data_IF_013056726681
#
_entry.id   IF_013056726681
#
_cell.length_a   1.000
_cell.length_b   1.000
_cell.length_c   1.000
_cell.angle_alpha   90.00
_cell.angle_beta   90.00
_cell.angle_gamma   90.00
#
_symmetry.space_group_name_H-M   'P 1'
#
loop_
_entity.id
_entity.type
_entity.pdbx_description
1 polymer ?
#
# COMPACT_ATOMS: atom_id res chain seq x y z
N UNK A 1 -4.04 23.86 15.69
CA UNK A 1 -4.26 22.79 14.53
C UNK A 1 -3.84 21.70 15.33
N UNK A 2 -5.02 20.68 15.74
CA UNK A 2 -4.77 19.42 16.43
C UNK A 2 -4.06 18.76 15.35
N UNK A 3 -3.09 17.94 15.47
CA UNK A 3 -2.28 17.02 14.91
C UNK A 3 -3.78 16.02 14.82
N UNK A 4 -4.24 15.26 13.19
CA UNK A 4 -4.85 14.45 13.42
C UNK A 4 -4.10 12.89 14.09
N UNK A 5 -4.88 12.28 14.86
CA UNK A 5 -4.94 11.66 16.12
C UNK A 5 -4.36 10.33 15.02
N UNK A 6 -3.32 9.20 14.97
CA UNK A 6 -3.29 8.29 14.56
C UNK A 6 -4.17 7.30 14.94
N UNK A 7 -4.41 6.15 14.06
CA UNK A 7 -5.42 4.88 14.91
C UNK A 7 -4.51 4.57 15.87
N UNK A 8 -5.24 3.69 16.83
CA UNK A 8 -4.41 3.32 17.88
C UNK A 8 -4.00 1.84 17.24
N UNK A 9 -2.80 1.83 17.46
CA UNK A 9 -1.56 0.46 17.37
C UNK A 9 -2.89 -0.61 17.81
N UNK A 10 -3.07 -1.54 16.63
CA UNK A 10 -4.00 -2.81 16.96
C UNK A 10 -2.82 -3.79 17.23
N UNK A 11 -3.45 -4.94 18.16
CA UNK A 11 -3.06 -5.77 18.75
C UNK A 11 -2.32 -6.73 17.79
N UNK A 12 -2.89 -7.00 16.91
CA UNK A 12 -2.54 -8.24 15.67
C UNK A 12 -0.97 -7.59 14.96
N UNK A 13 -0.70 -6.59 15.41
CA UNK A 13 0.17 -5.95 14.48
C UNK A 13 1.62 -5.41 15.76
N UNK A 14 1.14 -5.87 17.05
CA UNK A 14 2.26 -5.93 18.12
C UNK A 14 3.49 -6.07 17.52
N UNK A 15 3.87 -7.56 16.91
CA UNK A 15 5.13 -8.18 16.59
C UNK A 15 5.45 -7.24 15.78
N UNK A 16 5.07 -6.43 15.04
CA UNK A 16 6.15 -5.16 14.40
C UNK A 16 6.79 -4.35 15.04
N UNK A 17 7.70 -3.63 13.89
CA UNK A 17 8.34 -2.69 14.85
C UNK A 17 7.04 -1.38 14.58
N UNK A 18 7.34 -0.02 15.62
CA UNK A 18 6.80 1.34 15.71
C UNK A 18 7.50 2.29 15.36
N UNK A 19 6.75 3.42 14.25
CA UNK A 19 7.79 4.64 14.41
C UNK A 19 6.67 5.31 14.53
N UNK A 20 6.74 6.79 15.05
CA UNK A 20 5.78 7.21 15.01
C UNK A 20 4.68 7.26 15.50
N UNK A 21 4.32 6.18 16.43
CA UNK A 21 3.15 5.46 16.75
C UNK A 21 2.47 4.35 16.02
N UNK A 22 2.88 4.30 14.68
CA UNK A 22 2.40 3.22 13.75
C UNK A 22 2.98 2.13 13.59
N UNK A 23 2.65 1.47 13.40
CA UNK A 23 2.99 -0.17 12.86
C UNK A 23 3.99 0.20 11.75
N UNK A 24 5.09 0.00 11.72
CA UNK A 24 6.07 -0.45 10.15
C UNK A 24 5.17 -1.86 9.47
N UNK A 25 4.92 -1.59 8.77
CA UNK A 25 4.26 -2.43 7.30
C UNK A 25 5.67 -3.37 6.78
N UNK A 26 5.30 -4.60 7.14
CA UNK A 26 6.72 -5.73 6.76
C UNK A 26 7.45 -5.41 5.49
N UNK A 27 6.95 -5.15 4.39
CA UNK A 27 7.59 -4.43 2.90
C UNK A 27 8.47 -3.31 3.25
N UNK A 28 8.06 -2.73 4.50
CA UNK A 28 8.78 -1.15 4.48
C UNK A 28 10.29 -1.42 4.72
N UNK A 29 11.57 -0.89 4.22
CA UNK A 29 12.82 -1.28 4.08
C UNK A 29 12.81 -0.37 5.30
N UNK A 30 14.43 -1.14 5.52
CA UNK A 30 15.01 -0.36 7.11
C UNK A 30 16.33 -0.21 6.39
N UNK A 31 16.86 1.34 6.98
CA UNK A 31 18.58 1.69 5.97
C UNK A 31 19.19 1.48 6.98
N UNK A 32 20.17 0.88 7.00
CA UNK A 32 21.57 0.34 7.11
C UNK A 32 21.42 0.97 8.78
N UNK A 33 21.61 2.14 9.24
CA UNK A 33 21.07 3.00 10.63
C UNK A 33 19.79 2.60 11.48
N UNK A 34 18.99 1.54 10.43
CA UNK A 34 18.09 1.25 11.23
C UNK A 34 16.57 1.86 11.32
N UNK A 35 16.66 3.17 10.29
CA UNK A 35 15.50 3.67 10.17
C UNK A 35 14.25 3.04 9.25
N UNK A 36 13.23 3.24 9.26
CA UNK A 36 12.00 2.62 8.14
C UNK A 36 11.63 3.80 7.65
N UNK A 37 11.33 3.50 6.04
CA UNK A 37 11.72 4.17 5.02
C UNK A 37 10.13 4.30 4.64
N UNK A 38 8.75 4.89 4.78
CA UNK A 38 7.80 5.05 5.02
C UNK A 38 7.30 5.53 3.87
N UNK A 39 6.54 5.26 2.91
CA UNK A 39 6.56 5.44 1.05
C UNK A 39 7.55 4.65 0.27
N UNK A 40 8.15 4.19 0.78
CA UNK A 40 8.89 2.72 -0.05
C UNK A 40 8.86 1.59 0.34
N UNK A 41 9.09 0.52 -0.91
CA UNK A 41 8.82 -0.62 -0.64
C UNK A 41 10.13 -1.46 -0.55
N UNK A 42 10.22 -2.16 0.22
CA UNK A 42 11.69 -3.54 -0.17
C UNK A 42 11.26 -4.38 -1.09
N UNK A 43 11.87 -4.62 -1.91
CA UNK A 43 11.65 -4.86 -3.47
C UNK A 43 11.26 -6.44 -3.26
N UNK A 44 12.29 -7.41 -1.90
CA UNK A 44 12.42 -8.60 -2.20
C UNK A 44 11.30 -8.98 -1.45
N UNK A 45 11.25 -7.96 -0.03
CA UNK A 45 9.83 -8.39 0.27
C UNK A 45 8.46 -8.35 -0.06
N UNK A 46 8.39 -7.70 -1.38
CA UNK A 46 7.40 -7.58 -2.21
C UNK A 46 7.11 -8.01 -3.19
N UNK A 47 8.03 -8.45 -3.77
CA UNK A 47 8.26 -9.75 -5.14
C UNK A 47 7.66 -11.32 -4.13
N UNK A 48 8.28 -11.39 -2.78
CA UNK A 48 7.64 -12.48 -1.96
C UNK A 48 6.51 -12.13 -1.39
N UNK A 49 5.90 -11.07 -0.69
CA UNK A 49 4.25 -10.81 -0.40
C UNK A 49 3.73 -10.90 -1.93
N UNK A 50 3.98 -11.17 -2.70
CA UNK A 50 3.22 -11.26 -4.64
C UNK A 50 3.22 -12.71 -4.49
N UNK A 51 4.48 -12.98 -4.57
CA UNK A 51 4.51 -14.53 -5.22
C UNK A 51 3.95 -16.07 -4.13
N UNK A 52 4.79 -15.54 -2.92
CA UNK A 52 3.88 -16.28 -1.59
C UNK A 52 2.60 -15.99 -1.19
N UNK A 53 1.96 -14.99 -1.35
CA UNK A 53 0.19 -14.08 -1.05
C UNK A 53 0.88 -14.56 0.15
N UNK A 54 1.71 -13.46 0.85
CA UNK A 54 2.01 -12.57 1.89
C UNK A 54 1.08 -11.30 2.08
N UNK A 55 0.98 -10.97 3.16
CA UNK A 55 0.35 -9.75 3.74
C UNK A 55 1.45 -8.67 3.54
N UNK A 56 0.87 -7.35 3.03
CA UNK A 56 2.27 -6.11 2.76
C UNK A 56 2.64 -5.45 4.17
N UNK A 57 1.38 -5.97 4.76
CA UNK A 57 1.21 -5.44 6.21
C UNK A 57 1.67 -6.11 7.70
N UNK A 58 0.76 -6.99 7.87
CA UNK A 58 1.32 -7.97 8.80
C UNK A 58 2.84 -9.15 8.29
N UNK A 59 2.76 -9.44 6.97
CA UNK A 59 3.77 -10.46 6.52
C UNK A 59 3.41 -12.08 6.78
N UNK A 60 1.96 -11.89 7.06
CA UNK A 60 1.58 -13.27 7.30
C UNK A 60 1.12 -13.85 6.07
N UNK A 61 1.09 -15.25 5.76
CA UNK A 61 0.23 -15.71 4.72
C UNK A 61 -1.52 -15.31 4.46
N UNK A 62 -1.61 -15.15 3.79
CA UNK A 62 -3.23 -14.16 3.18
C UNK A 62 -3.87 -15.81 2.39
N UNK A 63 -5.27 -16.06 4.00
CA UNK A 63 -6.38 -16.57 3.61
C UNK A 63 -7.07 -16.29 3.53
N UNK A 64 -8.56 -16.82 2.78
CA UNK A 64 -9.44 -16.26 2.57
C UNK A 64 -9.47 -14.86 1.63
N UNK A 65 -10.61 -14.17 2.15
CA UNK A 65 -10.78 -12.56 1.57
C UNK A 65 -9.29 -11.90 1.33
N UNK A 66 -8.75 -11.43 0.16
CA UNK A 66 -7.64 -10.35 0.48
C UNK A 66 -8.31 -9.15 0.01
N UNK A 67 -7.39 -8.13 0.25
CA UNK A 67 -8.14 -6.11 0.02
C UNK A 67 -6.84 -6.31 -0.89
N UNK A 68 -6.90 -5.47 -2.08
CA UNK A 68 -6.14 -4.78 -3.00
C UNK A 68 -6.80 -3.31 -3.02
N UNK A 69 -5.65 -2.64 -2.23
CA UNK A 69 -5.41 -1.06 -2.44
C UNK A 69 -4.95 -0.33 -3.77
N UNK A 70 -6.00 0.09 -4.44
CA UNK A 70 -5.91 0.59 -6.43
C UNK A 70 -5.35 1.72 -6.23
N UNK A 71 -4.94 2.59 -6.87
CA UNK A 71 -5.19 4.04 -7.01
C UNK A 71 -6.36 4.24 -8.69
N UNK A 72 -7.18 4.98 -8.39
CA UNK A 72 -7.82 5.48 -9.53
C UNK A 72 -7.21 5.00 -10.87
N UNK A 73 -6.19 5.04 -11.14
CA UNK A 73 -5.48 5.05 -12.47
C UNK A 73 -5.07 3.67 -12.69
N UNK A 74 -5.04 3.25 -11.42
CA UNK A 74 -4.91 1.69 -11.29
C UNK A 74 -5.96 0.05 -11.76
N UNK A 75 -7.34 1.04 -11.64
CA UNK A 75 -8.87 0.65 -11.40
C UNK A 75 -8.82 0.01 -12.82
N UNK A 76 -8.94 0.34 -13.88
CA UNK A 76 -9.55 0.50 -15.69
C UNK A 76 -8.25 -0.98 -15.85
N UNK A 77 -6.95 -0.71 -14.98
CA UNK A 77 -6.34 -2.30 -15.22
C UNK A 77 -6.12 -3.15 -14.84
N UNK A 78 -7.13 -2.65 -13.56
CA UNK A 78 -7.54 -3.93 -12.58
C UNK A 78 -6.15 -5.06 -12.05
N UNK A 79 -5.20 -4.03 -12.06
CA UNK A 79 -3.82 -4.41 -11.03
C UNK A 79 -3.33 -3.56 -10.20
N UNK A 80 -2.30 -3.87 -9.15
CA UNK A 80 -1.69 -2.94 -8.40
C UNK A 80 -0.61 -3.32 -8.01
N UNK A 81 0.55 -2.25 -8.27
CA UNK A 81 1.86 -2.98 -7.50
C UNK A 81 2.31 -2.88 -6.24
N UNK A 82 1.10 -2.58 -5.40
CA UNK A 82 0.74 -2.92 -4.32
C UNK A 82 0.43 -4.92 -3.70
N UNK A 83 1.04 -5.36 -2.62
CA UNK A 83 0.74 -6.08 -2.34
C UNK A 83 -0.90 -6.68 -1.66
N UNK A 84 -1.39 -8.17 -1.69
CA UNK A 84 -2.55 -7.84 -1.09
C UNK A 84 -2.17 -7.93 0.45
N UNK A 85 -3.33 -7.56 1.26
CA UNK A 85 -3.96 -7.61 2.34
C UNK A 85 -4.59 -8.40 3.18
N UNK A 86 -4.67 -8.82 4.19
CA UNK A 86 -5.95 -8.92 5.07
C UNK A 86 -6.34 -8.02 4.95
N UNK A 87 -8.31 -8.40 5.57
CA UNK A 87 -9.33 -7.16 5.67
C UNK A 87 -8.81 -6.69 6.44
N UNK A 88 -8.17 -6.27 7.82
CA UNK A 88 -7.93 -5.85 8.82
C UNK A 88 -6.60 -5.56 8.97
N UNK A 89 -6.20 -5.68 8.01
CA UNK A 89 -4.72 -5.05 7.71
C UNK A 89 -4.58 -3.93 6.85
N UNK A 90 -5.67 -3.49 5.82
CA UNK A 90 -6.09 -2.77 5.27
C UNK A 90 -6.62 -2.31 5.66
N UNK A 91 -8.04 -2.39 6.77
CA UNK A 91 -8.84 -1.15 7.77
C UNK A 91 -8.21 -0.44 8.21
N UNK A 92 -6.80 -1.48 9.01
CA UNK A 92 -5.64 -0.18 9.81
C UNK A 92 -5.10 0.73 8.52
N UNK A 93 -4.29 0.50 7.18
CA UNK A 93 -3.72 1.01 6.46
C UNK A 93 -4.50 2.00 6.01
N UNK A 94 -6.09 2.03 5.64
CA UNK A 94 -6.92 3.04 5.16
C UNK A 94 -7.37 4.35 6.34
N UNK A 95 -6.58 3.96 7.79
CA UNK A 95 -6.88 4.81 8.96
C UNK A 95 -5.54 5.40 9.02
N UNK A 96 -4.84 4.76 9.06
CA UNK A 96 -3.27 4.96 9.13
C UNK A 96 -2.29 5.82 7.76
N UNK A 97 -2.37 5.20 6.97
CA UNK A 97 -1.41 5.56 5.74
C UNK A 97 -2.24 7.28 5.26
N UNK A 98 -1.68 8.11 5.49
CA UNK A 98 -2.22 9.53 4.69
C UNK A 98 -2.16 9.84 3.55
N UNK A 99 -1.60 8.92 2.70
CA UNK A 99 -1.48 9.13 1.25
C UNK A 99 -2.90 8.08 1.01
N UNK A 100 -3.44 6.90 1.51
CA UNK A 100 -4.69 5.84 1.12
C UNK A 100 -5.50 7.01 1.80
N UNK A 101 -5.44 7.25 3.46
CA UNK A 101 -6.81 8.56 3.58
C UNK A 101 -7.04 9.61 3.03
N UNK A 102 -6.29 10.15 1.84
CA UNK A 102 -6.12 11.47 1.15
C UNK A 102 -5.88 12.41 2.21
N UNK A 103 -5.14 12.46 3.06
CA UNK A 103 -4.48 13.51 4.05
C UNK A 103 -2.96 14.00 3.34
N UNK A 104 -2.63 13.60 2.40
CA UNK A 104 -1.66 13.95 1.33
C UNK A 104 -2.32 14.62 0.09
N UNK A 105 -2.09 15.16 -0.67
CA UNK A 105 -2.49 15.90 -1.91
C UNK A 105 -1.68 15.73 -3.01
N UNK A 106 -0.41 15.54 -2.39
CA UNK A 106 1.10 15.33 -3.89
C UNK A 106 1.51 13.76 -2.64
N UNK A 107 2.36 13.44 -4.07
CA UNK A 107 3.63 12.55 -3.38
C UNK A 107 4.68 13.53 -3.65
N UNK A 108 5.90 12.73 -2.93
CA UNK A 108 6.91 13.52 -2.46
C UNK A 108 7.77 14.09 -3.69
N UNK A 109 8.06 15.38 -3.82
CA UNK A 109 8.64 15.92 -5.03
C UNK A 109 10.32 15.52 -5.12
N UNK A 110 10.68 15.42 -4.11
CA UNK A 110 12.44 14.86 -3.95
C UNK A 110 12.84 13.61 -3.71
N UNK A 111 13.58 12.77 -4.56
CA UNK A 111 13.57 12.07 -4.53
C UNK A 111 14.28 11.62 -3.43
N UNK A 112 13.94 10.02 -3.00
CA UNK A 112 14.89 10.04 -1.83
C UNK A 112 16.25 9.27 -2.02
N UNK A 113 17.49 9.15 -1.28
CA UNK A 113 18.29 8.62 -1.77
C UNK A 113 18.41 7.11 -1.60
N UNK A 114 18.18 6.24 -2.47
CA UNK A 114 18.08 4.37 -2.26
C UNK A 114 19.55 4.00 -2.25
N UNK A 115 19.68 3.19 -0.87
CA UNK A 115 20.67 2.51 -0.60
C UNK A 115 20.74 1.20 -1.01
N UNK A 116 21.90 0.46 -0.89
CA UNK A 116 21.67 -0.88 -1.71
C UNK A 116 20.79 -1.33 -1.31
N UNK A 117 19.97 -2.39 -2.44
CA UNK A 117 19.08 -3.32 -2.65
C UNK A 117 17.93 -2.89 -2.08
N UNK A 118 17.44 -1.00 -2.33
CA UNK A 118 16.39 -0.70 -2.46
C UNK A 118 16.26 -0.20 -3.82
N UNK A 119 14.71 0.03 -4.03
CA UNK A 119 14.28 0.25 -5.25
C UNK A 119 13.14 1.11 -5.14
N UNK A 120 13.38 2.12 -5.97
CA UNK A 120 11.80 2.60 -6.07
C UNK A 120 10.85 2.06 -6.73
N UNK A 121 9.25 2.42 -5.91
CA UNK A 121 8.37 1.21 -6.86
C UNK A 121 8.24 1.75 -8.12
N UNK A 122 7.16 1.09 -8.85
CA UNK A 122 7.85 0.46 -10.67
C UNK A 122 7.48 2.00 -11.32
N UNK A 123 6.56 3.00 -10.83
CA UNK A 123 6.31 4.29 -11.10
C UNK A 123 6.50 5.57 -9.98
N UNK A 124 7.74 5.25 -9.42
CA UNK A 124 7.93 6.24 -8.49
C UNK A 124 8.50 7.64 -9.21
N UNK A 125 8.89 7.18 -10.57
CA UNK A 125 9.15 8.31 -11.45
C UNK A 125 8.47 9.44 -11.97
N UNK A 126 6.73 8.38 -12.17
CA UNK A 126 6.01 9.48 -12.72
C UNK A 126 5.54 9.95 -11.43
N UNK A 127 5.15 9.62 -10.27
CA UNK A 127 4.80 9.81 -9.05
C UNK A 127 5.54 10.71 -8.40
N UNK A 128 6.79 11.26 -8.73
CA UNK A 128 7.56 12.20 -8.23
C UNK A 128 7.26 13.71 -7.84
N UNK A 129 6.65 14.32 -6.88
CA UNK A 129 5.44 15.48 -6.96
C UNK A 129 4.50 15.28 -7.89
N UNK A 130 4.00 14.50 -8.22
CA UNK A 130 2.46 14.35 -9.06
C UNK A 130 1.69 14.71 -7.96
N UNK A 131 0.33 15.10 -8.16
CA UNK A 131 -1.20 14.60 -7.31
C UNK A 131 -1.40 13.61 -7.00
N UNK A 132 -2.00 13.30 -5.47
CA UNK A 132 -2.31 12.41 -5.15
C UNK A 132 -3.77 11.93 -5.96
N UNK A 133 -3.86 10.26 -5.96
CA UNK A 133 -4.89 9.73 -6.53
C UNK A 133 -6.21 9.54 -5.80
N UNK A 134 -7.26 9.30 -6.03
CA UNK A 134 -8.36 8.87 -5.30
C UNK A 134 -7.93 7.08 -5.13
N UNK A 135 -8.25 6.43 -3.99
CA UNK A 135 -7.62 5.25 -3.48
C UNK A 135 -8.91 4.55 -3.26
N UNK A 136 -8.96 3.14 -3.60
CA UNK A 136 -9.64 2.13 -3.95
C UNK A 136 -9.91 0.83 -2.83
N UNK A 137 -10.52 0.37 -2.32
CA UNK A 137 -10.60 -1.17 -1.74
C UNK A 137 -11.13 -1.52 -2.90
N UNK A 138 -10.52 -3.00 -3.43
CA UNK A 138 -10.97 -4.55 -3.59
C UNK A 138 -11.27 -5.34 -3.06
N UNK A 139 -12.28 -5.75 -2.86
CA UNK A 139 -11.91 -7.46 -2.16
C UNK A 139 -12.06 -8.74 -3.21
N UNK A 140 -11.12 -9.26 -2.64
CA UNK A 140 -11.08 -10.04 -3.80
C UNK A 140 -11.22 -11.94 -3.19
N UNK A 141 -11.54 -12.51 -3.75
CA UNK A 141 -11.19 -14.41 -2.82
C UNK A 141 -9.47 -14.40 -3.34
N UNK A 142 -8.73 -14.16 -4.78
CA UNK A 142 -7.74 -14.22 -4.97
C UNK A 142 -7.09 -13.29 -6.09
N UNK A 143 -5.82 -13.43 -6.33
CA UNK A 143 -5.07 -12.60 -8.04
C UNK A 143 -4.27 -13.39 -8.28
N UNK A 144 -3.56 -13.08 -9.67
CA UNK A 144 -2.42 -12.97 -10.36
C UNK A 144 -1.83 -12.41 -10.08
N UNK A 145 -0.37 -12.89 -10.15
CA UNK A 145 0.70 -12.28 -10.56
C UNK A 145 0.73 -11.99 -11.75
N UNK A 146 0.91 -11.27 -12.28
CA UNK A 146 1.47 -10.13 -13.62
C UNK A 146 2.67 -9.51 -13.31
N UNK A 147 3.18 -9.21 -14.72
CA UNK A 147 4.06 -7.91 -14.98
C UNK A 147 3.50 -6.87 -15.47
N UNK A 148 3.28 -5.68 -14.51
CA UNK A 148 3.00 -4.52 -15.12
C UNK A 148 3.70 -3.39 -15.21
N UNK A 149 4.22 -2.72 -16.11
CA UNK A 149 5.33 -1.55 -16.78
C UNK A 149 6.63 -2.27 -16.16
N UNK A 150 6.92 -3.38 -16.13
CA UNK A 150 8.49 -4.03 -16.47
C UNK A 150 8.63 -4.98 -14.51
N UNK A 151 7.44 -4.70 -13.72
CA UNK A 151 7.68 -4.62 -12.25
C UNK A 151 6.13 -5.98 -12.08
N UNK A 152 6.29 -6.77 -10.66
CA UNK A 152 5.65 -7.56 -10.36
C UNK A 152 4.14 -6.59 -10.08
N UNK A 153 3.02 -7.11 -9.99
CA UNK A 153 1.74 -6.63 -9.81
C UNK A 153 0.42 -7.96 -9.16
N UNK A 154 -0.10 -7.66 -8.19
CA UNK A 154 -1.31 -7.90 -8.30
C UNK A 154 -2.49 -7.47 -8.85
N UNK A 155 -3.24 -9.16 -9.64
CA UNK A 155 -4.15 -8.81 -11.10
C UNK A 155 -5.19 -8.99 -10.56
N UNK A 156 -6.34 -8.58 -10.21
CA UNK A 156 -7.62 -9.45 -10.60
C UNK A 156 -8.43 -9.38 -11.78
N UNK A 157 -7.92 -9.44 -13.14
CA UNK A 157 -8.86 -9.36 -14.02
C UNK A 157 -9.11 -10.56 -14.72
N UNK A 158 -9.00 -12.12 -13.83
CA UNK A 158 -9.65 -12.97 -14.23
C UNK A 158 -10.83 -13.49 -13.23
N UNK A 159 -10.55 -12.41 -11.79
CA UNK A 159 -11.61 -12.33 -11.02
C UNK A 159 -12.23 -11.76 -10.54
N UNK A 160 -13.99 -11.77 -10.76
CA UNK A 160 -14.90 -10.77 -10.25
C UNK A 160 -14.59 -10.29 -8.86
N UNK A 161 -14.68 -8.94 -8.58
CA UNK A 161 -14.63 -8.55 -7.53
C UNK A 161 -15.43 -8.63 -6.49
N UNK A 162 -15.57 -9.12 -5.48
CA UNK A 162 -16.45 -9.40 -4.03
C UNK A 162 -17.12 -7.93 -3.84
N UNK A 163 -16.31 -7.25 -3.94
CA UNK A 163 -16.56 -5.25 -3.24
C UNK A 163 -15.54 -4.67 -3.83
N UNK A 164 -16.39 -3.60 -4.53
CA UNK A 164 -15.26 -2.31 -4.50
C UNK A 164 -15.90 -1.01 -3.63
N UNK A 165 -15.04 -0.37 -3.21
CA UNK A 165 -14.82 0.73 -2.27
C UNK A 165 -14.26 1.90 -2.67
N UNK A 166 -14.78 3.51 -2.82
CA UNK A 166 -13.55 4.26 -2.40
C UNK A 166 -13.10 4.76 -1.01
N UNK A 167 -12.42 5.14 -0.93
CA UNK A 167 -11.55 5.70 0.25
C UNK A 167 -11.71 6.90 0.58
N UNK A 168 -10.68 7.49 -0.74
CA UNK A 168 -10.30 9.07 -0.47
C UNK A 168 -10.78 9.91 -1.29
N UNK A 169 -11.65 9.50 -2.15
CA UNK A 169 -12.91 10.19 -2.58
C UNK A 169 -13.66 10.53 -2.67
N UNK A 170 -13.42 12.15 -2.76
CA UNK A 170 -14.61 13.25 -2.82
C UNK A 170 -15.33 13.87 -4.03
N UNK A 171 -16.48 13.82 -3.86
CA UNK A 171 -16.80 14.52 -4.97
C UNK A 171 -16.96 15.97 -5.07
N UNK A 172 -16.26 16.10 -5.93
CA UNK A 172 -15.89 17.59 -5.85
C UNK A 172 -17.06 18.17 -5.94
N UNK A 173 -17.19 19.33 -5.04
CA UNK A 173 -18.33 20.54 -4.59
C UNK A 173 -19.28 20.05 -4.04
N UNK A 174 -19.21 19.39 -2.57
CA UNK A 174 -19.63 18.79 -1.57
C UNK A 174 -18.92 19.39 -0.13
N UNK A 175 -19.19 20.70 0.80
CA UNK A 175 -18.42 20.84 1.59
C UNK A 175 -19.75 20.38 2.50
#
# INVERSE_FOLDING_TARGET
>A
MSSPSQPPLPVWLAHLPVSGGMAVPWITPRTANGRHLFGTVDRDRMNSALTRRRCGVCGKPLDGRIVLLLRQSDLPRRCTSEPGLHPQCAAYTMKACPMVVGRMDHYRASPRPLEPGQVSGPDAAARQGAPAEPWFAVWVAGYDVIVDHGNLAASYAQCAPLRVRSISWSLPGIW
#
